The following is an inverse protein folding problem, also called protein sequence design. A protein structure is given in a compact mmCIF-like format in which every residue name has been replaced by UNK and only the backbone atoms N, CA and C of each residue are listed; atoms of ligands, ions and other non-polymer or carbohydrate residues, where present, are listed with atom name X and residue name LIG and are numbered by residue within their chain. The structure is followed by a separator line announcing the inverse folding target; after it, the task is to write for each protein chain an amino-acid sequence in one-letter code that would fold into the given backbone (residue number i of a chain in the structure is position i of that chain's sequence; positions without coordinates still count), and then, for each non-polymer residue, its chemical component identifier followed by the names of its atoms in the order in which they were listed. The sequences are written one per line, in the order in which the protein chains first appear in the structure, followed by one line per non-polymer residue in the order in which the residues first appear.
data_IF_738093741614
#
_entry.id   IF_738093741614
#
_cell.length_a   1.000
_cell.length_b   1.000
_cell.length_c   1.000
_cell.angle_alpha   90.00
_cell.angle_beta   90.00
_cell.angle_gamma   90.00
#
_symmetry.space_group_name_H-M   'P 1'
#
loop_
_entity.id
_entity.type
_entity.pdbx_description
1 polymer ?
#
# COMPACT_ATOMS: atom_id res chain seq x y z
N UNK A 1 -1.41 -62.04 39.53
CA UNK A 1 -2.54 -62.78 40.25
C UNK A 1 -3.88 -61.73 40.15
N UNK A 2 -4.86 -62.31 39.18
CA UNK A 2 -6.55 -62.50 40.14
C UNK A 2 -7.03 -61.45 39.85
N UNK A 3 -7.41 -61.23 38.64
CA UNK A 3 -9.05 -61.75 38.35
C UNK A 3 -9.91 -60.81 39.18
N UNK A 4 -11.53 -59.76 38.86
CA UNK A 4 -12.45 -60.93 38.58
C UNK A 4 -13.15 -59.37 37.31
N UNK A 5 -13.78 -59.36 36.47
CA UNK A 5 -15.14 -59.85 36.21
C UNK A 5 -16.04 -59.29 36.84
N UNK A 6 -17.41 -58.54 36.26
CA UNK A 6 -18.61 -59.07 36.22
C UNK A 6 -19.63 -58.37 35.45
N UNK A 7 -19.96 -59.09 34.62
CA UNK A 7 -20.79 -58.14 33.56
C UNK A 7 -22.55 -58.17 34.17
N UNK A 8 -23.72 -57.69 34.09
CA UNK A 8 -24.82 -57.89 33.51
C UNK A 8 -25.55 -56.64 33.12
N UNK A 9 -25.85 -56.42 32.10
CA UNK A 9 -27.02 -57.06 31.16
C UNK A 9 -28.30 -55.95 31.87
N UNK A 10 -29.11 -55.18 30.70
CA UNK A 10 -30.33 -55.60 30.63
C UNK A 10 -31.67 -54.48 30.69
N UNK A 11 -31.81 -53.74 29.64
CA UNK A 11 -33.46 -53.55 29.53
C UNK A 11 -33.61 -52.64 28.64
N UNK A 12 -33.96 -52.69 27.50
CA UNK A 12 -34.77 -52.12 26.48
C UNK A 12 -35.85 -53.08 26.64
N UNK A 13 -37.12 -52.20 26.40
CA UNK A 13 -37.57 -51.12 25.64
C UNK A 13 -39.17 -50.46 26.51
N UNK A 14 -40.21 -49.95 25.96
CA UNK A 14 -40.66 -49.41 24.34
C UNK A 14 -41.05 -48.51 23.91
N UNK A 15 -41.17 -48.44 22.74
CA UNK A 15 -42.20 -47.70 21.97
C UNK A 15 -42.72 -46.77 22.47
N UNK A 16 -42.90 -45.38 21.42
CA UNK A 16 -44.20 -45.42 20.97
C UNK A 16 -44.64 -43.92 21.46
N UNK A 17 -44.79 -42.96 20.50
CA UNK A 17 -45.81 -41.94 20.03
C UNK A 17 -45.42 -41.42 18.88
N UNK A 18 -45.81 -41.61 17.35
CA UNK A 18 -45.56 -40.76 16.58
C UNK A 18 -45.95 -39.02 16.46
N UNK A 19 -45.16 -38.30 16.65
CA UNK A 19 -46.08 -36.97 16.82
C UNK A 19 -45.15 -36.01 15.19
N UNK A 20 -45.83 -36.23 13.96
CA UNK A 20 -45.65 -35.32 13.18
C UNK A 20 -45.34 -33.51 13.64
N UNK A 21 -44.18 -33.76 13.52
CA UNK A 21 -43.92 -32.24 13.04
C UNK A 21 -43.04 -31.85 11.94
N UNK A 22 -43.92 -31.83 11.14
CA UNK A 22 -43.84 -29.93 10.25
C UNK A 22 -42.36 -29.92 10.08
N UNK A 23 -41.79 -29.91 9.20
CA UNK A 23 -40.42 -29.18 9.04
C UNK A 23 -41.01 -28.01 8.87
N UNK A 24 -40.68 -26.90 9.86
CA UNK A 24 -40.71 -25.42 9.35
C UNK A 24 -39.30 -25.11 8.68
N UNK A 25 -39.74 -24.79 7.42
CA UNK A 25 -38.64 -23.73 6.15
C UNK A 25 -38.74 -22.89 7.04
N UNK A 26 -37.14 -23.31 7.06
CA UNK A 26 -36.66 -21.67 7.31
C UNK A 26 -36.16 -21.27 6.22
N UNK A 27 -36.77 -19.87 5.67
CA UNK A 27 -36.53 -19.02 4.81
C UNK A 27 -34.99 -18.91 4.60
N UNK A 28 -34.58 -19.66 3.52
CA UNK A 28 -32.97 -19.28 2.92
C UNK A 28 -33.09 -17.61 2.72
N UNK A 29 -32.44 -17.41 3.78
CA UNK A 29 -31.43 -15.82 3.97
C UNK A 29 -30.07 -15.94 3.03
N UNK A 30 -30.39 -16.31 1.90
CA UNK A 30 -29.40 -15.67 0.84
C UNK A 30 -29.17 -14.45 1.06
N UNK A 31 -28.60 -14.36 2.08
CA UNK A 31 -27.15 -13.01 2.42
C UNK A 31 -26.16 -12.71 1.44
N UNK A 32 -26.99 -12.60 0.67
CA UNK A 32 -25.95 -11.79 -0.46
C UNK A 32 -24.92 -10.57 -0.16
N UNK A 33 -24.02 -10.73 0.66
CA UNK A 33 -23.49 -10.07 1.07
C UNK A 33 -22.57 -9.66 -0.19
N UNK A 34 -23.06 -7.95 -0.30
CA UNK A 34 -22.14 -7.36 -1.41
C UNK A 34 -20.67 -7.67 -1.33
N UNK A 35 -19.83 -8.83 -1.99
CA UNK A 35 -18.43 -8.62 -2.35
C UNK A 35 -17.88 -7.72 -2.61
N UNK A 36 -17.39 -7.22 -1.47
CA UNK A 36 -16.38 -6.00 -1.76
C UNK A 36 -15.37 -6.20 -2.83
N UNK A 37 -16.00 -5.52 -3.96
CA UNK A 37 -15.19 -6.10 -5.27
C UNK A 37 -13.74 -5.94 -5.06
N UNK A 38 -12.82 -6.40 -4.77
CA UNK A 38 -11.38 -5.89 -4.91
C UNK A 38 -11.57 -5.07 -6.36
N UNK A 39 -11.17 -3.96 -6.20
CA UNK A 39 -10.91 -3.13 -6.69
C UNK A 39 -9.84 -3.51 -8.11
N UNK A 40 -9.90 -3.49 -9.22
CA UNK A 40 -8.88 -3.77 -9.81
C UNK A 40 -8.21 -2.67 -10.23
N UNK A 41 -6.95 -2.32 -8.84
CA UNK A 41 -5.93 -1.58 -9.23
C UNK A 41 -5.28 -1.43 -10.20
N UNK A 42 -5.12 -3.22 -11.22
CA UNK A 42 -4.47 -3.03 -12.19
C UNK A 42 -5.13 -2.34 -13.59
N UNK A 43 -5.98 -1.95 -13.64
CA UNK A 43 -6.43 -0.31 -13.99
C UNK A 43 -6.39 1.15 -14.27
N UNK A 44 -6.10 1.09 -12.86
CA UNK A 44 -5.79 2.46 -12.56
C UNK A 44 -4.66 3.29 -13.15
N UNK A 45 -4.72 4.66 -13.68
CA UNK A 45 -3.62 5.20 -13.98
C UNK A 45 -2.69 5.73 -12.82
N UNK A 46 -1.31 5.12 -13.27
CA UNK A 46 -0.25 5.53 -12.46
C UNK A 46 -0.02 6.71 -11.59
N UNK A 47 -0.51 7.80 -12.29
CA UNK A 47 -0.33 8.88 -12.07
C UNK A 47 -1.49 9.21 -10.89
N UNK A 48 -2.30 8.11 -10.89
CA UNK A 48 -4.11 8.00 -10.07
C UNK A 48 -3.09 7.40 -8.83
N UNK A 49 -2.58 6.19 -9.35
CA UNK A 49 -2.00 5.50 -8.18
C UNK A 49 -0.99 6.54 -7.18
N UNK A 50 -0.35 7.46 -7.51
CA UNK A 50 0.80 7.82 -7.27
C UNK A 50 0.05 9.44 -6.27
N UNK A 51 -1.00 9.61 -6.51
CA UNK A 51 -1.75 10.43 -5.70
C UNK A 51 -1.56 11.64 -6.62
N UNK A 52 -1.31 11.73 -7.98
CA UNK A 52 -1.16 13.00 -8.73
C UNK A 52 -2.83 13.90 -9.13
N UNK A 53 -2.59 14.74 -8.80
CA UNK A 53 -4.19 15.30 -8.20
C UNK A 53 -4.18 16.44 -9.79
N UNK A 54 -5.30 16.86 -10.51
CA UNK A 54 -5.05 18.09 -11.06
C UNK A 54 -5.06 19.50 -10.09
N UNK A 55 -3.65 20.10 -11.10
CA UNK A 55 -3.13 21.44 -10.90
C UNK A 55 -1.74 21.24 -9.83
N UNK A 56 -1.62 19.24 -9.59
CA UNK A 56 -0.19 18.97 -9.24
C UNK A 56 0.78 19.32 -9.51
N UNK A 57 2.26 19.49 -9.22
CA UNK A 57 3.04 20.05 -8.92
C UNK A 57 3.91 19.01 -9.40
N UNK A 58 4.36 17.93 -10.00
CA UNK A 58 5.04 17.03 -9.66
C UNK A 58 6.21 17.17 -10.07
N UNK A 59 7.84 15.96 -9.23
CA UNK A 59 9.04 16.19 -10.20
C UNK A 59 9.27 14.82 -10.47
N UNK A 60 9.82 14.22 -10.76
CA UNK A 60 10.60 13.01 -11.66
C UNK A 60 11.65 12.86 -11.63
N UNK A 61 12.26 12.11 -10.75
CA UNK A 61 13.96 12.37 -10.98
C UNK A 61 14.69 11.24 -10.97
N UNK A 62 16.02 10.80 -11.90
CA UNK A 62 16.10 9.28 -12.28
C UNK A 62 15.12 8.37 -12.63
N UNK A 63 13.97 8.52 -13.32
CA UNK A 63 13.48 7.84 -14.46
C UNK A 63 14.08 7.27 -15.59
N UNK A 64 13.90 5.96 -15.32
CA UNK A 64 14.54 5.00 -16.62
C UNK A 64 14.04 5.95 -18.02
N UNK A 65 14.71 4.89 -19.46
CA UNK A 65 14.74 5.58 -20.40
C UNK A 65 13.09 5.21 -20.42
N UNK A 66 12.36 5.53 -21.48
CA UNK A 66 10.90 5.43 -21.84
C UNK A 66 9.86 5.02 -20.53
N UNK A 67 10.35 5.87 -19.63
CA UNK A 67 8.91 5.76 -18.36
C UNK A 67 8.24 6.75 -18.84
N UNK A 68 7.17 6.24 -19.08
CA UNK A 68 5.91 7.41 -18.72
C UNK A 68 4.71 6.88 -17.92
N UNK A 69 4.36 8.42 -16.95
CA UNK A 69 3.45 8.35 -15.84
C UNK A 69 1.67 8.25 -16.76
N UNK A 70 1.79 8.06 -18.07
CA UNK A 70 0.57 7.81 -18.89
C UNK A 70 -0.21 9.02 -18.72
N UNK A 71 -1.55 8.75 -19.05
CA UNK A 71 -2.37 10.45 -18.70
C UNK A 71 -2.30 10.70 -17.16
N UNK A 72 -2.32 12.16 -17.44
CA UNK A 72 -1.83 12.84 -15.89
C UNK A 72 -3.29 13.96 -15.88
N UNK A 73 -3.54 14.13 -15.00
CA UNK A 73 -5.02 14.74 -14.56
C UNK A 73 -4.28 16.52 -15.28
N UNK A 74 -5.28 17.30 -15.31
CA UNK A 74 -5.39 18.59 -16.45
C UNK A 74 -4.98 19.52 -15.01
N UNK A 75 -4.22 20.18 -15.85
CA UNK A 75 -3.17 21.06 -14.60
C UNK A 75 -1.87 20.64 -14.38
N UNK A 76 -1.63 19.61 -14.14
CA UNK A 76 -0.19 19.06 -13.80
C UNK A 76 0.73 19.61 -14.66
N UNK A 77 1.48 19.88 -13.64
CA UNK A 77 2.73 20.72 -13.71
C UNK A 77 4.18 19.73 -13.66
N UNK A 78 4.77 19.47 -14.54
CA UNK A 78 6.30 19.26 -13.89
C UNK A 78 7.37 19.94 -13.46
N UNK A 79 8.17 19.75 -12.53
CA UNK A 79 9.23 20.83 -11.98
C UNK A 79 10.56 20.11 -12.73
N UNK A 80 11.57 20.87 -13.09
CA UNK A 80 12.61 19.82 -13.78
C UNK A 80 13.66 19.94 -12.61
N UNK A 81 13.34 20.68 -11.13
CA UNK A 81 14.24 20.70 -10.18
C UNK A 81 13.52 20.19 -8.55
N UNK A 82 14.64 20.32 -7.82
CA UNK A 82 13.71 19.91 -6.40
C UNK A 82 13.59 21.65 -5.73
N UNK A 83 12.95 22.06 -5.61
CA UNK A 83 12.59 23.74 -5.58
C UNK A 83 11.39 23.88 -6.01
N UNK A 84 11.16 24.81 -4.42
CA UNK A 84 9.25 25.16 -4.05
C UNK A 84 9.10 23.95 -3.75
N UNK A 85 7.37 24.13 -3.21
CA UNK A 85 6.10 22.96 -2.85
C UNK A 85 6.01 21.84 -3.84
N UNK A 86 6.22 21.16 -4.03
CA UNK A 86 5.98 19.76 -4.89
C UNK A 86 5.28 18.92 -4.00
N UNK A 87 3.88 18.86 -5.21
CA UNK A 87 2.66 17.83 -4.20
C UNK A 87 3.55 16.02 -4.25
N UNK A 88 3.99 16.09 -5.48
CA UNK A 88 4.76 14.70 -5.66
C UNK A 88 6.32 14.30 -6.16
N UNK A 89 6.36 14.15 -5.35
CA UNK A 89 7.69 13.70 -5.89
C UNK A 89 8.23 12.31 -5.87
N UNK A 90 8.61 11.76 -7.19
CA UNK A 90 9.34 10.36 -7.67
C UNK A 90 10.63 10.13 -8.18
N UNK A 91 11.20 9.46 -7.17
CA UNK A 91 12.63 9.45 -7.59
C UNK A 91 12.56 8.35 -7.05
N UNK A 92 13.11 7.57 -9.11
CA UNK A 92 14.04 6.63 -9.16
C UNK A 92 15.57 6.20 -9.09
N UNK A 93 15.71 5.02 -8.26
CA UNK A 93 17.36 5.12 -7.97
C UNK A 93 17.66 3.21 -7.42
N UNK A 94 18.87 2.88 -7.81
CA UNK A 94 18.96 1.81 -8.15
C UNK A 94 19.68 1.13 -6.77
N UNK A 95 20.53 2.10 -5.97
CA UNK A 95 21.43 2.15 -5.60
C UNK A 95 21.27 3.13 -4.10
N UNK A 96 21.10 2.67 -2.61
CA UNK A 96 21.42 3.28 -0.85
C UNK A 96 21.86 4.78 -1.48
N UNK A 97 22.85 4.57 -1.98
CA UNK A 97 24.00 5.60 -1.89
C UNK A 97 23.90 6.54 -2.82
N UNK A 98 23.33 6.39 -3.77
CA UNK A 98 22.33 7.39 -4.65
C UNK A 98 20.72 8.23 -3.89
N UNK A 99 20.34 6.95 -3.63
CA UNK A 99 18.98 7.14 -2.61
C UNK A 99 19.21 8.65 -1.63
N UNK A 100 20.26 8.06 -0.95
CA UNK A 100 20.77 8.92 0.45
C UNK A 100 21.37 10.44 0.04
N UNK A 101 21.87 10.36 -0.97
CA UNK A 101 22.39 11.83 -2.21
C UNK A 101 21.11 12.61 -2.39
N UNK A 102 20.04 12.00 -2.72
CA UNK A 102 18.86 12.12 -3.50
C UNK A 102 18.35 13.07 -2.59
N UNK A 103 17.58 11.59 -1.69
CA UNK A 103 16.60 11.51 -0.65
C UNK A 103 16.47 13.18 0.42
N UNK A 104 17.55 13.65 0.84
CA UNK A 104 17.79 14.89 1.56
C UNK A 104 16.58 16.25 0.80
N UNK A 105 17.23 16.47 -0.50
CA UNK A 105 16.30 17.41 -1.31
C UNK A 105 15.49 16.90 -1.97
N UNK A 106 15.02 16.42 -2.07
CA UNK A 106 13.55 15.85 -2.72
C UNK A 106 12.75 16.18 -1.27
N UNK A 107 13.07 15.36 0.35
CA UNK A 107 12.09 15.87 1.06
C UNK A 107 11.90 17.23 1.35
N UNK A 108 12.92 18.72 1.35
CA UNK A 108 13.04 19.61 1.65
C UNK A 108 12.40 20.31 0.78
N UNK A 109 11.90 19.73 -0.69
CA UNK A 109 11.01 20.61 -1.56
C UNK A 109 9.53 19.57 -1.36
N UNK A 110 9.11 19.01 -1.06
CA UNK A 110 8.35 18.66 -0.83
C UNK A 110 7.12 19.18 -0.08
N UNK A 111 5.91 19.42 -0.47
CA UNK A 111 4.66 20.18 0.22
C UNK A 111 4.61 19.09 1.61
N UNK A 112 4.06 19.99 2.67
CA UNK A 112 3.88 19.46 3.90
C UNK A 112 2.31 18.55 3.81
N UNK A 113 1.73 18.63 2.61
CA UNK A 113 0.54 17.71 2.27
C UNK A 113 0.91 16.74 1.29
N UNK A 114 2.23 17.15 0.50
CA UNK A 114 2.64 16.07 -0.36
C UNK A 114 2.96 15.09 0.04
N UNK A 115 3.72 14.38 -1.08
CA UNK A 115 3.81 12.77 -1.43
C UNK A 115 5.21 12.13 -2.13
N UNK A 116 6.26 11.56 -1.49
CA UNK A 116 7.54 11.34 -1.67
C UNK A 116 7.33 9.98 -2.33
N UNK A 117 7.38 9.45 -3.52
CA UNK A 117 7.79 8.19 -4.15
C UNK A 117 8.90 7.48 -4.39
N UNK A 118 9.11 6.51 -3.62
CA UNK A 118 10.99 6.00 -4.00
C UNK A 118 10.59 4.85 -4.88
N UNK A 119 11.31 4.90 -5.54
CA UNK A 119 10.90 4.01 -6.97
C UNK A 119 12.28 3.23 -6.95
N UNK A 120 12.38 1.92 -6.62
CA UNK A 120 13.59 0.85 -6.60
C UNK A 120 13.11 -0.60 -7.94
N UNK A 121 13.93 -1.02 -8.64
CA UNK A 121 14.14 -2.30 -9.03
C UNK A 121 13.24 -3.57 -8.34
N UNK A 122 12.29 -4.09 -8.64
CA UNK A 122 11.79 -5.42 -8.68
C UNK A 122 12.37 -6.41 -8.40
N UNK A 123 12.84 -7.71 -7.26
CA UNK A 123 13.94 -8.56 -7.16
C UNK A 123 13.70 -9.32 -8.21
N UNK A 124 12.90 -9.45 -9.10
CA UNK A 124 12.46 -10.27 -10.30
C UNK A 124 12.36 -9.43 -11.68
N UNK A 125 12.89 -8.41 -11.43
CA UNK A 125 13.34 -7.08 -12.64
C UNK A 125 14.71 -7.60 -13.47
N UNK A 126 16.03 -8.52 -12.39
CA UNK A 126 16.82 -8.83 -12.98
C UNK A 126 17.93 -7.41 -13.08
N UNK A 127 17.63 -6.52 -12.98
CA UNK A 127 18.10 -5.24 -12.28
C UNK A 127 18.88 -5.27 -11.07
N UNK A 128 20.46 -5.09 -11.35
CA UNK A 128 21.31 -4.49 -9.71
C UNK A 128 20.55 -3.75 -9.14
N UNK A 129 20.78 -3.84 -7.74
CA UNK A 129 20.12 -3.10 -6.86
C UNK A 129 20.33 -3.84 -4.93
N UNK A 130 21.07 -2.97 -4.62
CA UNK A 130 21.24 -2.81 -2.85
C UNK A 130 20.05 -2.56 -2.21
N UNK A 131 18.76 -2.07 -2.96
CA UNK A 131 18.01 -1.60 -2.17
C UNK A 131 16.40 -2.50 -1.61
N UNK A 132 16.42 -2.65 -0.63
CA UNK A 132 15.46 -3.96 -0.32
C UNK A 132 13.83 -2.79 0.14
N UNK A 133 13.06 -3.63 0.51
CA UNK A 133 11.82 -2.79 1.06
C UNK A 133 12.14 -2.17 2.72
N UNK A 134 12.85 -2.99 3.14
CA UNK A 134 13.24 -2.58 4.71
C UNK A 134 14.05 -1.25 4.63
N UNK A 135 15.62 -1.23 3.82
CA UNK A 135 16.65 -0.04 3.41
C UNK A 135 15.67 1.18 2.95
N UNK A 136 14.73 0.54 2.03
CA UNK A 136 14.20 2.42 1.91
C UNK A 136 13.39 2.55 2.60
N UNK A 137 12.76 1.67 3.37
CA UNK A 137 11.52 1.96 4.37
C UNK A 137 12.60 3.23 5.79
N UNK A 138 13.26 2.48 5.76
CA UNK A 138 14.43 3.02 7.13
C UNK A 138 15.03 4.58 6.34
N UNK A 139 15.41 4.28 5.79
CA UNK A 139 15.94 5.89 5.28
C UNK A 139 14.79 7.07 4.83
N UNK A 140 13.87 6.60 5.32
CA UNK A 140 12.24 7.70 5.33
C UNK A 140 12.07 7.74 6.39
N UNK A 141 11.87 6.66 7.38
CA UNK A 141 11.95 6.81 8.70
C UNK A 141 12.65 7.93 9.47
N UNK A 142 14.22 8.00 8.80
CA UNK A 142 15.40 8.10 9.98
C UNK A 142 15.35 9.77 9.57
N UNK A 143 14.21 9.62 8.41
CA UNK A 143 14.19 11.42 7.59
C UNK A 143 12.98 11.97 8.12
N UNK A 144 12.54 11.34 8.99
CA UNK A 144 11.25 12.10 9.69
C UNK A 144 9.86 12.08 8.80
N UNK A 145 10.01 10.93 7.99
CA UNK A 145 8.83 10.68 7.23
C UNK A 145 7.72 9.31 7.54
N UNK A 146 6.85 9.34 7.35
CA UNK A 146 5.89 7.80 7.20
C UNK A 146 5.70 7.27 6.06
N UNK A 147 5.99 6.17 5.97
CA UNK A 147 5.46 4.92 4.50
C UNK A 147 4.34 5.17 5.29
N UNK A 148 2.99 4.79 3.64
CA UNK A 148 1.92 5.16 3.90
C UNK A 148 1.46 3.87 2.93
N UNK A 149 2.32 3.29 2.12
CA UNK A 149 1.57 2.36 1.59
C UNK A 149 2.58 2.03 -0.23
N UNK A 150 2.77 1.19 -0.71
CA UNK A 150 3.43 0.30 -1.84
C UNK A 150 2.50 0.36 -2.71
N UNK A 151 3.38 0.16 -3.79
CA UNK A 151 2.48 0.14 -4.82
C UNK A 151 3.66 -0.53 -6.18
N UNK A 152 3.03 -0.77 -7.09
CA UNK A 152 3.39 -1.04 -8.67
C UNK A 152 3.82 -0.28 -9.49
N UNK A 153 4.67 0.57 -9.87
CA UNK A 153 5.14 1.58 -10.68
C UNK A 153 5.23 1.12 -12.19
N UNK A 154 5.94 0.56 -12.34
CA UNK A 154 5.77 -0.72 -13.82
C UNK A 154 6.05 -1.77 -13.32
N UNK A 155 6.21 -2.67 -15.35
CA UNK A 155 7.00 -3.97 -14.36
C UNK A 155 8.05 -3.96 -14.21
N UNK A 156 8.85 -3.57 -14.08
CA UNK A 156 10.36 -3.45 -13.52
C UNK A 156 10.63 -2.67 -12.28
N UNK A 157 9.65 -2.03 -12.13
CA UNK A 157 10.11 -0.87 -10.50
C UNK A 157 8.55 -0.91 -9.39
N UNK A 158 9.24 -1.28 -8.48
CA UNK A 158 7.87 -1.05 -7.19
C UNK A 158 8.57 0.41 -6.43
N UNK A 159 7.52 0.89 -6.25
CA UNK A 159 7.52 2.12 -5.06
C UNK A 159 7.35 1.89 -4.06
N UNK A 160 7.66 2.86 -2.94
CA UNK A 160 7.23 2.77 -1.38
C UNK A 160 7.18 4.60 -0.92
N UNK A 161 5.60 4.98 -1.10
CA UNK A 161 5.37 6.75 -0.73
C UNK A 161 5.42 6.50 0.81
N UNK A 162 6.11 7.87 0.95
CA UNK A 162 6.10 8.47 2.32
C UNK A 162 5.25 9.87 2.12
N UNK A 163 5.18 9.98 3.64
CA UNK A 163 4.15 11.49 3.85
C UNK A 163 5.35 12.53 4.94
N UNK A 164 4.65 13.52 4.78
CA UNK A 164 4.78 13.87 6.35
C UNK A 164 3.91 13.84 7.28
N UNK A 165 4.31 13.84 8.76
CA UNK A 165 3.09 13.22 9.82
C UNK A 165 2.28 14.52 9.89
N UNK A 166 0.99 14.79 9.98
CA UNK A 166 -0.09 15.41 10.21
C UNK A 166 0.53 16.42 11.71
N UNK A 167 0.98 16.59 12.87
CA UNK A 167 1.80 16.49 13.81
C UNK A 167 2.83 17.46 13.04
N UNK A 168 3.36 17.25 12.33
CA UNK A 168 4.38 17.89 12.02
C UNK A 168 4.59 18.90 10.28
N UNK A 169 3.27 18.55 10.11
CA UNK A 169 3.11 19.71 8.86
C UNK A 169 2.96 21.06 8.96
N UNK A 170 2.36 21.50 10.46
CA UNK A 170 2.52 22.66 10.88
C UNK A 170 3.49 23.64 10.71
N UNK A 171 4.35 22.61 11.15
CA UNK A 171 6.01 23.45 11.66
C UNK A 171 6.98 23.85 10.36
N UNK A 172 6.25 22.95 9.29
CA UNK A 172 7.08 22.90 8.08
C UNK A 172 6.30 23.88 7.37
N UNK A 173 5.35 24.13 7.44
CA UNK A 173 4.97 25.34 6.54
C UNK A 173 4.87 26.56 6.86
N UNK A 174 5.13 26.73 8.74
CA UNK A 174 5.77 27.77 9.08
C UNK A 174 6.64 28.23 8.76
N UNK A 175 7.98 27.14 8.70
CA UNK A 175 9.61 27.42 8.71
C UNK A 175 9.79 27.72 6.76
N UNK A 176 8.95 27.97 6.07
CA UNK A 176 8.90 28.09 4.72
C UNK A 176 8.56 29.75 4.29
N UNK A 177 8.09 30.40 5.12
CA UNK A 177 7.26 31.41 5.45
C UNK A 177 8.46 32.71 5.62
N UNK A 178 9.42 32.35 6.56
CA UNK A 178 10.85 32.66 7.11
C UNK A 178 11.35 32.55 5.76
#
# INVERSE_FOLDING_TARGET
MSRCSHAMRGREPPNDVARRRTPLQCPDVTSSRPSTGRQDYSATPLARKLGIREGSRVLVVGAPSGFSLGPVPTGASFARSARGPLDVVLLFTTTLSDLRRRFPAAVRALDPAGRLWVAWPKKAAEVDTDLTFEIVQRVGVDAGLVDNKSASVDDVYQGLQFVIRLKDRAKRTAGRRS
#
